data_IF_715086880909
#
_entry.id   IF_715086880909
#
_cell.length_a   1.000
_cell.length_b   1.000
_cell.length_c   1.000
_cell.angle_alpha   90.00
_cell.angle_beta   90.00
_cell.angle_gamma   90.00
#
_symmetry.space_group_name_H-M   'P 1'
#
loop_
_entity.id
_entity.type
_entity.pdbx_description
1 polymer ?
#
# COMPACT_ATOMS: atom_id res chain seq x y z
N UNK A 1 -12.72 -21.11 -4.32
CA UNK A 1 -13.05 -19.81 -5.12
C UNK A 1 -11.48 -19.13 -5.63
N UNK A 2 -11.55 -18.72 -6.58
CA UNK A 2 -10.24 -17.83 -6.70
C UNK A 2 -10.58 -16.45 -7.70
N UNK A 3 -10.10 -15.02 -6.85
CA UNK A 3 -10.84 -13.99 -7.33
C UNK A 3 -10.55 -13.43 -8.64
N UNK A 4 -11.50 -13.17 -9.08
CA UNK A 4 -11.32 -13.30 -10.93
C UNK A 4 -10.43 -11.81 -11.10
N UNK A 5 -9.80 -12.07 -12.38
CA UNK A 5 -8.96 -11.19 -12.45
C UNK A 5 -9.81 -9.90 -13.04
N UNK A 6 -9.31 -9.17 -13.08
CA UNK A 6 -9.77 -7.28 -13.20
C UNK A 6 -8.65 -6.60 -14.43
N UNK A 7 -9.33 -6.22 -14.95
CA UNK A 7 -9.09 -4.78 -16.01
C UNK A 7 -9.87 -3.95 -15.92
N UNK A 8 -9.51 -2.29 -16.67
CA UNK A 8 -9.35 -1.04 -16.35
C UNK A 8 -10.49 -1.52 -17.99
N UNK A 9 -11.38 -0.75 -17.51
CA UNK A 9 -12.15 -0.32 -19.73
C UNK A 9 -13.08 0.64 -19.45
N UNK A 10 -12.41 1.51 -19.92
CA UNK A 10 -13.04 3.11 -20.01
C UNK A 10 -12.63 3.49 -18.54
N UNK A 11 -13.55 4.04 -17.77
CA UNK A 11 -13.86 4.09 -16.80
C UNK A 11 -14.42 3.16 -15.99
N UNK A 12 -14.15 2.23 -15.95
CA UNK A 12 -14.85 0.86 -15.28
C UNK A 12 -13.76 -0.14 -14.83
N UNK A 13 -14.06 -0.74 -13.67
CA UNK A 13 -13.48 -1.94 -13.51
C UNK A 13 -14.28 -3.05 -13.88
N UNK A 14 -13.73 -4.10 -14.30
CA UNK A 14 -14.97 -5.11 -14.69
C UNK A 14 -13.82 -6.42 -15.05
N UNK A 15 -14.72 -7.43 -15.02
CA UNK A 15 -14.01 -8.79 -14.89
C UNK A 15 -13.27 -8.91 -16.73
N UNK A 16 -11.88 -9.27 -16.29
CA UNK A 16 -11.08 -9.71 -17.26
C UNK A 16 -11.88 -10.33 -18.13
N UNK A 17 -11.40 -9.64 -20.08
CA UNK A 17 -12.43 -10.48 -20.95
C UNK A 17 -13.43 -10.11 -20.86
N UNK A 18 -14.22 -9.53 -20.43
CA UNK A 18 -15.76 -9.16 -20.51
C UNK A 18 -16.28 -7.64 -20.41
N UNK A 19 -17.32 -7.22 -20.03
CA UNK A 19 -17.72 -6.06 -19.73
C UNK A 19 -19.23 -6.17 -18.56
N UNK A 20 -18.37 -7.29 -18.10
CA UNK A 20 -19.40 -7.04 -16.67
C UNK A 20 -18.18 -6.45 -15.15
N UNK A 21 -19.54 -5.39 -15.31
CA UNK A 21 -19.10 -4.01 -13.88
C UNK A 21 -18.58 -4.76 -12.69
N UNK A 22 -17.20 -4.79 -12.10
CA UNK A 22 -17.48 -4.69 -11.05
C UNK A 22 -17.40 -3.81 -10.20
N UNK A 23 -17.87 -3.60 -8.84
CA UNK A 23 -18.04 -2.65 -7.37
C UNK A 23 -17.73 -3.45 -6.69
N UNK A 24 -15.84 -2.78 -6.18
CA UNK A 24 -15.19 -2.69 -5.42
C UNK A 24 -15.87 -2.33 -3.57
N UNK A 25 -16.12 -2.77 -3.10
CA UNK A 25 -16.70 -2.36 -1.42
C UNK A 25 -16.07 -2.57 -0.52
N UNK A 26 -14.94 -1.76 0.40
CA UNK A 26 -14.45 -2.48 1.25
C UNK A 26 -13.95 -1.34 2.39
N UNK A 27 -12.90 -1.75 2.98
CA UNK A 27 -12.43 -0.41 4.17
C UNK A 27 -10.96 -0.58 4.58
N UNK A 28 -10.42 0.24 5.05
CA UNK A 28 -8.77 -0.29 5.16
C UNK A 28 -8.80 -0.59 6.58
N UNK A 29 -7.31 -1.93 6.80
CA UNK A 29 -7.27 -2.04 8.10
C UNK A 29 -5.85 -1.79 8.18
N UNK A 30 -5.79 -1.29 8.93
CA UNK A 30 -4.45 -0.31 9.35
C UNK A 30 -3.26 -0.91 10.29
N UNK A 31 -3.31 -2.24 10.44
CA UNK A 31 -3.15 -2.69 11.35
C UNK A 31 -1.69 -3.03 10.70
N UNK A 32 -1.16 -3.17 9.66
CA UNK A 32 0.35 -3.40 9.27
C UNK A 32 1.10 -2.13 9.40
N UNK A 33 0.33 -0.90 9.37
CA UNK A 33 1.01 0.21 9.72
C UNK A 33 1.11 0.83 10.82
N UNK A 34 -0.23 0.73 11.71
CA UNK A 34 -0.18 1.06 12.91
C UNK A 34 -0.96 0.00 14.18
N UNK A 35 -0.55 -0.32 14.64
CA UNK A 35 -1.24 -1.78 16.04
C UNK A 35 -0.46 -3.35 16.02
N UNK A 36 0.59 -3.27 15.14
CA UNK A 36 1.40 -4.13 15.04
C UNK A 36 0.87 -6.04 14.92
N UNK A 37 0.10 -5.77 13.67
CA UNK A 37 -0.70 -6.60 13.10
C UNK A 37 -2.04 -6.98 13.83
N UNK A 38 -1.99 -6.04 15.36
CA UNK A 38 -3.09 -6.73 16.53
C UNK A 38 -4.90 -6.17 15.64
N UNK A 39 -5.21 -7.80 16.07
CA UNK A 39 -6.84 -7.87 15.15
C UNK A 39 -6.88 -7.92 13.75
N UNK A 40 -5.61 -7.84 13.05
CA UNK A 40 -5.73 -8.43 11.31
C UNK A 40 -6.70 -9.38 10.70
N UNK A 41 -6.68 -10.12 11.73
CA UNK A 41 -7.25 -11.48 10.88
C UNK A 41 -9.20 -11.14 11.59
N UNK A 42 -9.03 -11.08 12.38
CA UNK A 42 -10.56 -10.56 13.13
C UNK A 42 -11.08 -9.79 12.43
N UNK A 43 -10.05 -8.77 12.16
CA UNK A 43 -10.80 -7.53 11.20
C UNK A 43 -10.83 -7.73 10.13
N UNK A 44 -10.56 -8.38 9.27
CA UNK A 44 -10.38 -9.59 7.74
C UNK A 44 -11.95 -10.18 7.97
N UNK A 45 -11.91 -10.98 8.40
CA UNK A 45 -13.12 -12.28 9.12
C UNK A 45 -14.20 -11.24 9.30
N UNK A 46 -14.14 -10.49 9.71
CA UNK A 46 -15.80 -9.24 10.01
C UNK A 46 -15.96 -8.85 8.88
N UNK A 47 -14.88 -8.18 8.08
CA UNK A 47 -14.94 -7.01 6.57
C UNK A 47 -15.44 -8.26 5.57
N UNK A 48 -14.57 -9.34 5.69
CA UNK A 48 -15.38 -10.68 4.60
C UNK A 48 -15.75 -11.22 4.61
N UNK A 49 -16.66 -11.48 5.64
CA UNK A 49 -17.75 -12.43 6.01
C UNK A 49 -19.13 -12.47 6.54
N UNK A 50 -18.69 -11.24 7.55
CA UNK A 50 -19.74 -10.58 8.35
C UNK A 50 -20.72 -8.85 7.55
N UNK A 51 -19.68 -8.46 7.11
CA UNK A 51 -20.11 -7.27 6.75
C UNK A 51 -20.46 -7.40 4.83
N UNK A 52 -19.66 -8.62 4.13
CA UNK A 52 -20.03 -9.05 3.08
C UNK A 52 -19.12 -7.88 1.71
N UNK A 53 -18.11 -7.34 2.48
CA UNK A 53 -17.63 -6.45 1.52
C UNK A 53 -16.53 -7.76 0.78
N UNK A 54 -15.66 -6.77 -0.20
CA UNK A 54 -15.21 -7.57 -1.37
C UNK A 54 -13.73 -6.91 -1.33
N UNK A 55 -13.57 -5.96 -0.45
CA UNK A 55 -12.19 -5.72 -0.70
C UNK A 55 -11.95 -5.14 0.62
N UNK A 56 -10.60 -5.15 1.32
CA UNK A 56 -9.81 -4.52 2.02
C UNK A 56 -8.67 -3.60 1.49
N UNK A 57 -8.33 -2.77 1.94
CA UNK A 57 -6.74 -1.77 1.98
C UNK A 57 -6.19 -1.93 3.14
N UNK A 58 -4.80 -2.66 2.19
CA UNK A 58 -4.15 -3.21 3.82
C UNK A 58 -2.74 -1.85 4.00
N UNK A 59 -2.87 -0.70 4.34
CA UNK A 59 -1.46 -0.06 4.89
C UNK A 59 -0.81 -0.98 5.01
N UNK A 60 0.74 -0.53 4.05
CA UNK A 60 1.92 -1.09 4.31
C UNK A 60 3.28 -0.10 4.46
N UNK A 61 3.76 -0.52 5.67
CA UNK A 61 4.88 0.90 5.78
C UNK A 61 6.19 0.20 5.50
N UNK A 62 6.87 0.73 3.95
CA UNK A 62 8.33 0.37 3.09
C UNK A 62 9.57 -0.18 4.34
N UNK A 63 9.71 1.02 5.36
CA UNK A 63 10.57 0.62 6.49
C UNK A 63 10.35 -0.77 7.45
N UNK A 64 8.77 -1.04 7.69
CA UNK A 64 8.53 -2.37 7.86
C UNK A 64 8.64 -3.53 7.28
N UNK A 65 8.46 -3.03 5.83
CA UNK A 65 9.00 -4.30 4.69
C UNK A 65 10.52 -4.73 5.02
N UNK A 66 10.89 -3.66 4.80
CA UNK A 66 12.58 -3.77 4.85
C UNK A 66 13.14 -4.20 6.18
N UNK A 67 12.59 -3.90 7.25
CA UNK A 67 13.21 -3.97 8.82
C UNK A 67 12.76 -4.65 9.23
N UNK A 68 11.54 -4.84 9.31
CA UNK A 68 10.83 -4.79 10.56
C UNK A 68 9.92 -3.81 11.53
N UNK A 69 9.42 -4.22 11.91
CA UNK A 69 8.43 -2.66 13.31
C UNK A 69 9.14 -2.70 13.99
N UNK A 70 8.88 -1.20 14.83
CA UNK A 70 9.53 -1.13 15.84
C UNK A 70 8.52 -0.20 16.12
N UNK A 71 7.70 -0.85 17.52
CA UNK A 71 6.55 -0.24 18.02
C UNK A 71 6.79 -0.68 19.46
N UNK A 72 6.85 0.45 20.44
CA UNK A 72 6.63 0.35 21.83
C UNK A 72 7.09 -1.24 22.37
N UNK A 73 6.69 -2.27 23.08
CA UNK A 73 6.94 -3.54 23.27
C UNK A 73 6.88 -4.82 22.44
N UNK A 74 6.03 -4.13 21.26
CA UNK A 74 5.55 -5.06 20.30
C UNK A 74 6.74 -5.01 18.85
N UNK A 75 7.56 -6.24 18.50
CA UNK A 75 8.28 -5.64 17.86
C UNK A 75 8.53 -6.98 16.78
N UNK A 76 7.90 -6.69 15.56
CA UNK A 76 8.04 -7.87 14.57
C UNK A 76 8.85 -7.58 13.84
N UNK A 77 9.66 -9.26 13.57
CA UNK A 77 10.86 -9.56 12.93
C UNK A 77 10.35 -8.81 11.27
N UNK A 78 10.93 -8.67 10.48
CA UNK A 78 10.75 -8.24 8.85
C UNK A 78 10.18 -9.62 8.15
N UNK A 79 10.30 -10.97 9.14
CA UNK A 79 10.00 -12.05 8.33
C UNK A 79 8.54 -12.44 8.50
N UNK A 80 8.72 -11.69 9.94
CA UNK A 80 7.20 -11.78 10.54
C UNK A 80 6.41 -10.97 9.85
N UNK A 81 6.65 -9.65 9.73
CA UNK A 81 5.66 -8.44 9.07
C UNK A 81 5.15 -9.08 7.61
N UNK A 82 6.32 -9.86 6.71
CA UNK A 82 6.26 -10.12 5.45
C UNK A 82 5.15 -11.16 5.78
N UNK A 83 5.40 -12.35 6.67
CA UNK A 83 4.35 -13.31 6.73
C UNK A 83 2.98 -12.66 6.79
N UNK A 84 2.84 -11.78 7.89
CA UNK A 84 1.37 -11.41 8.20
C UNK A 84 0.36 -10.95 6.50
N UNK A 85 1.61 -10.14 5.93
CA UNK A 85 1.26 -9.94 4.79
C UNK A 85 0.78 -10.81 3.48
N UNK A 86 1.15 -11.60 3.72
CA UNK A 86 1.11 -13.01 2.90
C UNK A 86 -0.01 -13.68 3.50
N UNK A 87 -0.25 -13.79 4.62
CA UNK A 87 -0.99 -14.69 4.84
C UNK A 87 -2.27 -13.93 5.11
N UNK A 88 -2.69 -12.32 4.84
CA UNK A 88 -3.96 -11.52 4.36
C UNK A 88 -4.07 -11.83 2.80
N UNK A 89 -2.92 -12.04 2.22
CA UNK A 89 -3.13 -12.07 0.62
C UNK A 89 -3.66 -13.83 0.74
N UNK A 90 -3.69 -14.65 1.11
CA UNK A 90 -3.75 -15.73 0.84
C UNK A 90 -5.42 -16.34 1.36
N UNK A 91 -5.74 -15.40 2.49
CA UNK A 91 -6.63 -15.16 3.19
C UNK A 91 -8.18 -14.62 2.00
N UNK A 92 -7.59 -13.43 1.69
CA UNK A 92 -8.31 -12.61 0.58
C UNK A 92 -8.51 -13.76 -0.67
N UNK A 93 -7.55 -14.16 -1.38
CA UNK A 93 -7.41 -14.97 -2.43
C UNK A 93 -8.40 -16.40 -2.13
N UNK A 94 -8.53 -17.25 -0.95
CA UNK A 94 -9.30 -18.41 -0.74
C UNK A 94 -10.87 -17.86 -0.34
N UNK A 95 -10.96 -16.40 0.06
CA UNK A 95 -12.41 -16.35 -0.11
C UNK A 95 -13.04 -15.67 -1.56
N UNK A 96 -12.03 -16.04 -2.54
CA UNK A 96 -12.46 -15.07 -3.80
C UNK A 96 -12.37 -13.20 -3.94
N UNK A 97 -11.57 -12.88 -2.53
CA UNK A 97 -11.94 -11.19 -2.54
C UNK A 97 -11.13 -10.68 -2.85
N UNK A 98 -10.77 -9.69 -3.12
CA UNK A 98 -9.57 -8.38 -3.40
C UNK A 98 -8.68 -7.62 -2.08
N UNK A 99 -7.62 -7.75 -2.13
CA UNK A 99 -6.82 -6.81 -1.20
C UNK A 99 -5.90 -5.82 -1.93
N UNK A 100 -6.00 -4.34 -1.45
CA UNK A 100 -5.18 -3.64 -1.79
C UNK A 100 -4.17 -3.51 -1.00
N UNK A 101 -2.93 -3.39 -1.50
CA UNK A 101 -1.58 -3.50 -0.70
C UNK A 101 -1.35 -2.10 -0.92
N UNK A 102 -0.90 -1.08 -0.36
CA UNK A 102 -0.95 0.27 0.21
C UNK A 102 0.27 0.85 0.04
N UNK A 103 1.56 1.78 -0.26
CA UNK A 103 2.32 2.37 0.17
C UNK A 103 2.07 3.04 0.87
N UNK A 104 1.97 3.20 2.71
CA UNK A 104 1.72 3.95 2.88
C UNK A 104 2.89 4.71 3.34
N UNK A 105 3.34 5.78 2.61
CA UNK A 105 3.95 6.94 2.69
C UNK A 105 2.67 8.04 2.49
N UNK A 106 3.56 9.23 3.57
CA UNK A 106 2.61 10.29 3.91
C UNK A 106 3.83 11.53 2.50
N UNK A 107 4.77 11.31 2.10
CA UNK A 107 5.56 12.58 1.08
C UNK A 107 6.02 11.34 -0.38
N UNK A 108 6.78 12.21 -0.54
CA UNK A 108 7.60 11.88 -2.46
C UNK A 108 7.84 10.74 -1.98
N UNK A 109 8.13 9.44 -3.13
CA UNK A 109 8.58 8.41 -3.06
C UNK A 109 9.97 8.43 -2.87
N UNK A 110 10.44 7.65 -2.14
CA UNK A 110 11.91 7.24 -2.02
C UNK A 110 12.14 5.70 -2.53
N UNK A 111 13.71 5.67 -2.18
CA UNK A 111 13.91 4.20 -3.09
C UNK A 111 13.92 3.35 -2.26
N UNK A 112 13.45 2.69 -0.61
CA UNK A 112 12.91 1.97 -0.48
C UNK A 112 11.32 1.37 -0.55
N UNK A 113 10.45 2.80 -1.13
CA UNK A 113 9.24 2.49 -1.50
C UNK A 113 8.82 1.43 -2.71
N UNK A 114 10.30 1.94 -3.94
CA UNK A 114 10.59 1.51 -5.13
C UNK A 114 11.35 -0.15 -4.72
N UNK A 115 12.28 -0.57 -3.82
CA UNK A 115 12.42 -1.66 -3.26
C UNK A 115 11.54 -2.20 -3.31
N UNK A 116 10.47 -1.96 -1.92
CA UNK A 116 9.44 -2.68 -1.82
C UNK A 116 8.42 -3.32 -2.96
N UNK A 117 8.48 -2.44 -3.68
CA UNK A 117 7.52 -2.51 -4.98
C UNK A 117 8.04 -3.73 -6.19
N UNK A 118 8.99 -3.46 -6.51
CA UNK A 118 9.93 -4.37 -6.85
C UNK A 118 10.21 -6.26 -6.27
N UNK A 119 9.91 -6.03 -4.83
CA UNK A 119 9.63 -7.40 -4.21
C UNK A 119 8.04 -7.84 -4.74
N UNK A 120 7.16 -7.00 -4.15
CA UNK A 120 5.47 -7.16 -3.93
C UNK A 120 5.11 -7.82 -5.47
N UNK A 121 6.05 -6.50 -6.35
CA UNK A 121 5.09 -7.34 -8.34
C UNK A 121 5.81 -8.67 -8.20
N UNK A 122 6.65 -8.88 -7.86
CA UNK A 122 7.20 -10.13 -8.32
C UNK A 122 6.81 -11.09 -7.51
N UNK A 123 6.00 -10.97 -6.08
CA UNK A 123 5.84 -12.10 -5.65
C UNK A 123 3.98 -11.98 -5.94
N UNK A 124 3.50 -11.10 -6.36
CA UNK A 124 1.98 -10.74 -6.47
C UNK A 124 1.66 -10.45 -7.63
N UNK A 125 2.24 -10.05 -8.68
CA UNK A 125 1.69 -9.60 -10.17
C UNK A 125 1.10 -10.39 -10.69
N UNK A 126 1.31 -11.74 -10.52
CA UNK A 126 0.50 -12.46 -11.23
C UNK A 126 -0.64 -13.04 -10.07
N UNK A 127 -1.38 -12.40 -9.12
CA UNK A 127 -1.97 -12.59 -8.50
C UNK A 127 -3.46 -11.76 -8.22
N UNK A 128 -4.40 -12.58 -8.88
CA UNK A 128 -5.60 -11.46 -8.93
C UNK A 128 -6.63 -11.11 -8.29
N UNK A 129 -6.32 -12.02 -6.83
CA UNK A 129 -6.36 -11.02 -5.56
C UNK A 129 -6.08 -9.83 -5.21
N UNK A 130 -4.90 -9.95 -5.42
CA UNK A 130 -4.14 -8.48 -4.97
C UNK A 130 -4.69 -7.03 -6.28
N UNK A 131 -4.55 -5.71 -5.58
CA UNK A 131 -4.42 -4.65 -6.19
C UNK A 131 -3.12 -3.88 -5.62
N UNK A 132 -2.67 -2.98 -6.14
CA UNK A 132 -1.31 -2.10 -6.17
C UNK A 132 -2.04 -0.87 -5.75
N UNK A 133 -1.51 -0.05 -4.14
CA UNK A 133 -1.79 1.08 -4.37
C UNK A 133 -0.86 2.27 -3.83
N UNK A 134 0.27 2.25 -5.19
CA UNK A 134 1.39 2.73 -5.34
C UNK A 134 1.99 4.03 -4.09
N UNK A 135 1.68 4.70 -3.89
CA UNK A 135 1.55 5.87 -2.98
C UNK A 135 0.17 6.03 -2.16
N UNK A 136 -0.06 6.21 -0.80
CA UNK A 136 -0.96 7.14 -0.29
C UNK A 136 -0.63 8.77 0.14
N UNK A 137 -1.18 9.67 0.58
CA UNK A 137 -1.27 10.93 0.55
C UNK A 137 0.13 11.58 0.30
N UNK A 138 0.92 11.90 -0.80
CA UNK A 138 2.14 12.44 -0.79
C UNK A 138 1.44 13.99 -0.48
N UNK A 139 2.27 14.85 0.47
CA UNK A 139 2.24 16.14 1.25
C UNK A 139 3.59 16.52 1.70
N UNK A 140 3.22 17.89 2.09
CA UNK A 140 4.12 18.47 2.64
C UNK A 140 5.71 18.46 2.02
N UNK A 141 5.46 18.75 0.95
CA UNK A 141 6.94 18.45 0.21
C UNK A 141 7.50 19.66 0.62
N UNK A 142 8.49 19.61 1.38
CA UNK A 142 10.03 20.74 1.51
C UNK A 142 11.45 20.50 1.26
N UNK A 143 11.11 21.12 -0.56
CA UNK A 143 12.62 21.11 -0.48
C UNK A 143 13.66 21.52 0.14
N UNK A 144 15.08 20.97 0.10
CA UNK A 144 16.35 21.28 0.52
C UNK A 144 16.80 22.76 0.81
N UNK A 145 17.04 23.51 1.99
CA UNK A 145 17.00 25.33 1.33
C UNK A 145 15.92 25.99 0.96
N UNK A 146 14.76 24.94 1.16
CA UNK A 146 13.77 25.93 0.98
C UNK A 146 12.86 26.23 2.21
N UNK A 147 12.95 27.47 2.89
CA UNK A 147 11.80 27.44 4.38
C UNK A 147 10.37 27.40 4.20
N UNK A 148 9.97 27.77 3.13
CA UNK A 148 8.40 27.95 2.35
C UNK A 148 8.00 27.56 1.47
N UNK A 149 8.32 26.27 0.74
CA UNK A 149 7.97 26.00 -1.05
C UNK A 149 6.67 27.01 -1.68
N UNK A 150 6.67 27.07 -1.98
CA UNK A 150 5.61 27.21 -3.17
C UNK A 150 5.40 25.96 -3.85
N UNK A 151 3.55 26.18 -4.26
CA UNK A 151 3.22 25.06 -5.23
C UNK A 151 4.01 24.80 -6.58
N UNK A 152 4.59 25.27 -7.23
CA UNK A 152 5.70 25.21 -8.18
C UNK A 152 6.97 24.76 -7.65
N UNK A 153 7.60 25.10 -6.95
CA UNK A 153 8.65 24.33 -6.18
C UNK A 153 8.07 22.42 -5.69
N UNK A 154 7.01 22.98 -5.41
CA UNK A 154 6.73 21.54 -4.78
C UNK A 154 6.25 20.85 -6.00
N UNK A 155 5.80 20.94 -7.41
CA UNK A 155 5.43 20.54 -8.37
C UNK A 155 6.52 20.15 -8.92
N UNK A 156 7.52 20.97 -8.60
CA UNK A 156 8.85 20.20 -9.67
C UNK A 156 9.80 19.44 -9.09
N UNK A 157 9.67 19.38 -7.57
CA UNK A 157 10.15 18.20 -6.78
C UNK A 157 9.46 16.99 -7.34
N UNK A 158 8.16 17.19 -7.36
CA UNK A 158 7.24 15.62 -7.44
C UNK A 158 7.76 15.44 -9.37
N UNK A 159 7.58 16.39 -10.00
CA UNK A 159 8.04 16.04 -11.58
C UNK A 159 9.50 15.56 -11.69
N UNK A 160 10.21 16.05 -10.72
CA UNK A 160 11.63 15.78 -10.94
C UNK A 160 12.55 15.08 -10.04
N UNK A 161 11.99 14.83 -8.88
CA UNK A 161 12.53 14.48 -7.72
C UNK A 161 13.84 15.55 -7.20
N UNK A 162 14.41 15.18 -5.89
CA UNK A 162 15.70 16.17 -5.88
C UNK A 162 15.45 15.75 -3.84
N UNK A 163 16.19 16.79 -3.34
CA UNK A 163 16.13 16.45 -1.97
C UNK A 163 15.40 17.60 -1.16
N UNK A 164 14.80 16.31 -0.33
CA UNK A 164 13.70 17.13 0.86
C UNK A 164 13.99 16.65 1.92
N UNK A 165 13.13 17.58 3.08
CA UNK A 165 13.33 17.25 4.34
C UNK A 165 12.44 16.62 5.01
N UNK A 166 12.22 15.19 5.24
CA UNK A 166 11.66 14.45 5.76
C UNK A 166 11.73 14.22 7.31
N UNK A 167 11.16 14.80 8.78
CA UNK A 167 11.25 14.82 9.79
C UNK A 167 12.44 15.11 10.64
N UNK A 168 13.06 16.28 9.81
CA UNK A 168 14.26 16.62 10.03
C UNK A 168 15.76 16.55 9.21
N UNK A 169 15.62 15.70 8.35
CA UNK A 169 16.50 14.66 7.92
C UNK A 169 16.64 15.23 6.33
N UNK A 170 17.69 14.97 5.59
CA UNK A 170 17.45 14.95 4.17
C UNK A 170 17.59 13.88 3.49
N UNK A 171 16.29 13.93 2.78
CA UNK A 171 16.02 12.43 1.93
C UNK A 171 16.57 12.42 0.65
N UNK A 172 16.73 11.54 -0.33
CA UNK A 172 16.42 11.87 -1.73
C UNK A 172 14.81 11.31 -2.46
N UNK A 173 13.86 12.19 -2.73
CA UNK A 173 13.13 12.30 -3.04
C UNK A 173 13.42 11.73 -4.77
N UNK A 174 11.73 10.49 -5.04
CA UNK A 174 12.15 10.29 -6.87
C UNK A 174 11.02 10.95 -7.30
N UNK A 175 11.40 11.48 -8.67
CA UNK A 175 10.50 12.03 -9.59
C UNK A 175 9.54 10.90 -9.98
N UNK A 176 8.55 11.50 -10.37
CA UNK A 176 7.33 10.79 -11.90
C UNK A 176 7.75 10.73 -12.86
#
# INVERSE_FOLDING_TARGET
>A
NRSVPLEVKGNKIVKQGTDEMVVLRGVNVPSMDWGMAEHLFESMTMVYDSWGANLIRLPINPKYWKSGSIWDEKNLTKEQYQKYIDDMVKAAQARGKYIILDCHRYVMPQQDDLDMWKELAVKYGNNSAVLFGLLNEPHDIKPVGVEKPTTVEQWDVWYNGGQIIVGGEEVTAIGH
#
